data_IF_896734298435
#
_entry.id   IF_896734298435
#
_cell.length_a   1.000
_cell.length_b   1.000
_cell.length_c   1.000
_cell.angle_alpha   90.00
_cell.angle_beta   90.00
_cell.angle_gamma   90.00
#
_symmetry.space_group_name_H-M   'P 1'
#
loop_
_entity.id
_entity.type
_entity.pdbx_description
1 polymer ?
#
# COMPACT_ATOMS: atom_id res chain seq x y z
N UNK A 1 -2.48 21.71 -10.05
CA UNK A 1 -2.42 20.88 -11.25
C UNK A 1 -1.79 21.59 -12.72
N UNK A 2 -0.83 21.06 -13.20
CA UNK A 2 -0.28 21.64 -14.44
C UNK A 2 -1.43 21.73 -15.51
N UNK A 3 -1.39 22.87 -16.24
CA UNK A 3 -2.24 23.03 -16.92
C UNK A 3 -2.43 22.10 -18.68
N UNK A 4 -1.42 20.94 -18.55
CA UNK A 4 -1.44 19.98 -19.31
C UNK A 4 -0.79 19.00 -18.53
N UNK A 5 -1.32 18.13 -18.41
CA UNK A 5 -1.31 16.92 -17.41
C UNK A 5 -0.12 15.90 -18.13
N UNK A 6 -0.10 15.31 -19.57
CA UNK A 6 0.17 14.96 -20.31
C UNK A 6 1.52 15.93 -21.39
N UNK A 7 2.26 15.36 -20.97
CA UNK A 7 3.83 16.10 -22.57
C UNK A 7 3.68 15.01 -23.57
N UNK A 8 4.96 15.47 -24.31
CA UNK A 8 4.92 14.80 -25.61
C UNK A 8 6.09 13.35 -25.31
N UNK A 9 7.03 13.77 -23.71
CA UNK A 9 7.72 12.52 -23.20
C UNK A 9 7.21 12.16 -22.22
N UNK A 10 5.74 12.27 -22.08
CA UNK A 10 4.94 10.95 -21.29
C UNK A 10 4.75 9.52 -22.13
N UNK A 11 5.00 8.86 -21.59
CA UNK A 11 5.26 7.22 -22.15
C UNK A 11 3.83 6.49 -22.84
N UNK A 12 3.65 5.90 -24.07
CA UNK A 12 2.29 6.04 -24.83
C UNK A 12 1.83 5.20 -23.84
N UNK A 13 1.60 4.34 -23.38
CA UNK A 13 1.02 2.92 -22.51
C UNK A 13 0.56 4.22 -21.44
N UNK A 14 0.91 5.07 -20.68
CA UNK A 14 0.65 6.06 -19.98
C UNK A 14 -0.60 6.61 -20.24
N UNK A 15 -0.02 7.86 -21.56
CA UNK A 15 -0.90 8.66 -21.99
C UNK A 15 -2.26 8.24 -22.97
N UNK A 16 -1.95 7.12 -23.47
CA UNK A 16 -3.57 6.36 -24.24
C UNK A 16 -4.10 5.06 -23.06
N UNK A 17 -3.55 5.20 -21.65
CA UNK A 17 -4.52 4.56 -20.83
C UNK A 17 -6.03 5.02 -21.12
N UNK A 18 -6.83 3.67 -20.94
CA UNK A 18 -8.28 3.90 -21.01
C UNK A 18 -8.88 3.44 -19.14
N UNK A 19 -9.48 4.18 -18.67
CA UNK A 19 -10.10 3.97 -17.27
C UNK A 19 -8.93 3.78 -16.23
N UNK A 20 -8.81 2.97 -15.45
CA UNK A 20 -7.80 3.06 -14.30
C UNK A 20 -6.31 2.43 -14.99
N UNK A 21 -5.51 3.09 -14.75
CA UNK A 21 -4.18 3.02 -14.94
C UNK A 21 -2.95 2.90 -13.36
N UNK A 22 -2.18 1.92 -13.37
CA UNK A 22 -1.43 1.87 -12.15
C UNK A 22 -0.39 2.47 -12.67
N UNK A 23 0.75 3.37 -12.28
CA UNK A 23 2.42 3.41 -12.50
C UNK A 23 2.88 3.37 -11.69
N UNK A 24 3.55 1.94 -11.60
CA UNK A 24 4.24 1.53 -10.57
C UNK A 24 5.44 0.83 -10.53
N UNK A 25 6.26 0.37 -9.22
CA UNK A 25 6.92 -1.24 -9.31
C UNK A 25 6.80 -1.97 -8.05
N UNK A 26 7.27 -3.32 -7.77
CA UNK A 26 6.26 -4.07 -7.07
C UNK A 26 7.28 -3.97 -6.11
N UNK A 27 7.12 -2.65 -5.29
CA UNK A 27 8.03 -2.43 -3.78
C UNK A 27 6.52 -2.50 -2.94
N UNK A 28 6.87 -2.21 -1.27
CA UNK A 28 5.62 -2.26 -0.49
C UNK A 28 4.65 -1.46 -0.83
N UNK A 29 4.81 -0.27 -1.30
CA UNK A 29 3.70 0.80 -1.64
C UNK A 29 3.36 0.63 -2.93
N UNK A 30 3.72 0.38 -3.48
CA UNK A 30 3.45 -0.52 -5.03
C UNK A 30 2.78 -1.77 -4.86
N UNK A 31 2.82 -2.40 -3.98
CA UNK A 31 2.15 -3.86 -4.09
C UNK A 31 0.75 -3.90 -3.46
N UNK A 32 0.86 -2.87 -2.10
CA UNK A 32 -0.74 -2.57 -2.02
C UNK A 32 -1.48 -2.04 -2.89
N UNK A 33 -1.13 -1.21 -3.84
CA UNK A 33 -2.09 -0.63 -4.30
C UNK A 33 -2.44 -2.19 -5.45
N UNK A 34 -1.44 -2.47 -6.19
CA UNK A 34 -1.79 -3.97 -6.83
C UNK A 34 -2.60 -5.01 -6.31
N UNK A 35 -2.28 -5.52 -5.06
CA UNK A 35 -2.86 -6.18 -4.57
C UNK A 35 -4.76 -5.93 -4.60
N UNK A 36 -4.66 -4.52 -4.17
CA UNK A 36 -6.20 -3.68 -3.99
C UNK A 36 -7.03 -3.47 -5.24
N UNK A 37 -6.09 -3.75 -6.56
CA UNK A 37 -6.53 -3.52 -7.55
C UNK A 37 -7.08 -5.07 -7.89
N UNK A 38 -6.16 -6.06 -7.89
CA UNK A 38 -6.72 -8.09 -7.95
C UNK A 38 -7.98 -8.20 -7.22
N UNK A 39 -7.72 -8.17 -5.60
CA UNK A 39 -9.10 -7.87 -4.86
C UNK A 39 -10.27 -7.36 -5.66
N UNK A 40 -10.61 -6.23 -6.22
CA UNK A 40 -11.36 -5.63 -6.76
C UNK A 40 -11.89 -6.21 -8.34
N UNK A 41 -10.66 -6.82 -8.62
CA UNK A 41 -10.81 -7.23 -10.14
C UNK A 41 -11.63 -8.70 -9.72
N UNK A 42 -11.41 -9.76 -8.99
CA UNK A 42 -11.93 -10.61 -8.52
C UNK A 42 -13.57 -10.44 -7.51
N UNK A 43 -13.68 -9.25 -7.00
CA UNK A 43 -14.58 -9.29 -6.61
C UNK A 43 -15.72 -8.30 -7.38
N UNK A 44 -15.27 -7.69 -8.47
CA UNK A 44 -16.10 -6.43 -8.99
C UNK A 44 -15.99 -6.91 -10.47
N UNK A 45 -15.25 -7.41 -11.08
CA UNK A 45 -15.02 -7.21 -12.49
C UNK A 45 -13.72 -6.03 -12.73
N UNK A 46 -13.34 -5.20 -11.67
CA UNK A 46 -12.53 -4.22 -12.02
C UNK A 46 -11.61 -4.35 -12.97
N UNK A 47 -11.93 -3.53 -13.87
CA UNK A 47 -10.59 -3.64 -15.19
C UNK A 47 -9.34 -2.21 -15.12
N UNK A 48 -8.28 -2.82 -14.97
CA UNK A 48 -6.85 -1.51 -14.93
C UNK A 48 -6.24 -1.66 -16.23
N UNK A 49 -5.14 -1.12 -16.06
CA UNK A 49 -3.85 -1.44 -16.79
C UNK A 49 -2.73 -0.67 -15.72
N UNK A 50 -1.50 -1.63 -16.08
CA UNK A 50 -0.18 -1.39 -15.61
C UNK A 50 0.81 -0.66 -16.15
N UNK A 51 1.82 0.28 -15.76
CA UNK A 51 2.92 0.74 -16.64
C UNK A 51 3.96 0.85 -15.55
N UNK A 52 5.07 -0.19 -15.54
CA UNK A 52 6.04 -0.45 -14.77
C UNK A 52 7.25 0.62 -15.00
N UNK A 53 7.73 1.15 -14.10
CA UNK A 53 8.53 2.04 -14.15
C UNK A 53 9.85 1.34 -13.00
N UNK A 54 11.39 1.96 -13.77
CA UNK A 54 12.41 1.46 -12.63
C UNK A 54 12.91 2.42 -12.04
N UNK A 55 12.32 2.79 -10.70
CA UNK A 55 12.55 3.82 -9.77
C UNK A 55 14.00 3.95 -9.33
N UNK A 56 15.04 3.20 -10.04
CA UNK A 56 16.84 2.95 -9.76
C UNK A 56 17.34 3.61 -10.73
N UNK A 57 16.45 3.61 -12.14
CA UNK A 57 17.07 5.11 -12.76
C UNK A 57 16.18 6.43 -13.02
N UNK A 58 15.57 6.82 -11.53
CA UNK A 58 14.57 8.03 -11.54
C UNK A 58 13.80 8.40 -12.53
N UNK A 59 13.04 7.32 -13.08
CA UNK A 59 11.94 7.63 -14.06
C UNK A 59 10.85 8.61 -13.36
N UNK A 60 10.90 8.23 -12.35
CA UNK A 60 9.16 8.77 -11.40
C UNK A 60 10.16 10.58 -11.09
N UNK A 61 11.26 10.75 -11.34
CA UNK A 61 11.91 12.13 -10.77
C UNK A 61 11.50 12.88 -12.27
N UNK A 62 11.90 12.18 -13.45
CA UNK A 62 10.94 13.17 -14.64
C UNK A 62 9.85 13.84 -14.74
N UNK A 63 9.93 14.74 -15.87
CA UNK A 63 8.88 15.76 -15.86
C UNK A 63 7.56 14.95 -16.18
N UNK A 64 7.66 14.17 -16.68
CA UNK A 64 6.33 13.28 -17.09
C UNK A 64 5.59 13.17 -15.82
N UNK A 65 6.10 12.48 -15.07
CA UNK A 65 6.17 11.75 -13.72
C UNK A 65 5.61 12.94 -12.76
N UNK A 66 6.65 13.90 -12.49
CA UNK A 66 6.08 15.11 -11.27
C UNK A 66 4.83 15.63 -11.87
N UNK A 67 4.19 16.02 -12.83
CA UNK A 67 3.34 16.14 -13.63
C UNK A 67 2.02 15.43 -12.57
N UNK A 68 2.24 14.58 -12.39
CA UNK A 68 1.29 12.94 -11.87
C UNK A 68 1.27 13.18 -10.48
N UNK A 69 2.19 13.23 -9.88
CA UNK A 69 2.79 13.29 -9.01
C UNK A 69 3.82 13.93 -8.34
N UNK A 70 3.75 15.27 -8.01
CA UNK A 70 5.03 16.34 -7.54
C UNK A 70 5.99 15.70 -6.63
N UNK A 71 5.45 14.46 -5.70
CA UNK A 71 6.66 13.99 -4.93
C UNK A 71 7.48 13.13 -5.51
N UNK A 72 7.25 12.57 -6.87
CA UNK A 72 7.60 11.90 -7.71
C UNK A 72 8.18 10.80 -6.78
N UNK A 73 7.28 9.65 -6.50
CA UNK A 73 7.12 8.64 -5.84
C UNK A 73 6.22 7.80 -6.64
N UNK A 74 6.40 6.19 -6.80
CA UNK A 74 5.37 5.30 -6.84
C UNK A 74 4.49 4.79 -5.62
N UNK A 75 3.31 4.67 -5.71
CA UNK A 75 2.50 4.38 -7.29
C UNK A 75 2.22 5.49 -7.52
N UNK A 76 1.60 5.75 -8.52
CA UNK A 76 0.74 6.64 -8.99
C UNK A 76 -0.82 5.61 -9.71
N UNK A 77 -1.86 6.39 -9.10
CA UNK A 77 -3.21 5.56 -9.70
C UNK A 77 -3.57 6.51 -10.75
N UNK A 78 -3.87 6.52 -11.96
CA UNK A 78 -4.44 7.36 -13.00
C UNK A 78 -6.09 7.30 -13.24
N UNK A 79 -7.02 7.81 -13.01
CA UNK A 79 -8.24 7.21 -13.33
C UNK A 79 -8.40 8.43 -14.82
N UNK A 80 -8.13 7.35 -16.12
CA UNK A 80 -8.60 8.41 -17.10
C UNK A 80 -9.91 8.54 -17.77
N UNK A 81 -11.48 8.01 -16.64
CA UNK A 81 -12.78 8.02 -16.55
C UNK A 81 -12.93 8.94 -15.97
N UNK A 82 -12.46 9.52 -14.97
CA UNK A 82 -13.21 10.82 -13.84
C UNK A 82 -13.94 11.68 -14.81
N UNK A 83 -13.68 12.37 -16.09
CA UNK A 83 -14.36 13.24 -16.83
C UNK A 83 -15.87 13.50 -16.79
N UNK A 84 -16.10 12.37 -16.01
CA UNK A 84 -18.01 12.55 -15.87
C UNK A 84 -18.04 12.66 -14.10
N UNK A 85 -17.16 13.01 -13.19
CA UNK A 85 -17.94 12.79 -11.84
C UNK A 85 -17.25 14.06 -11.37
N UNK A 86 -16.24 15.15 -11.97
CA UNK A 86 -15.26 15.89 -11.00
C UNK A 86 -15.83 17.07 -11.40
N UNK A 87 -16.46 18.21 -10.49
CA UNK A 87 -17.17 19.69 -10.71
C UNK A 87 -16.37 20.62 -12.04
N UNK A 88 -15.03 20.09 -12.41
CA UNK A 88 -14.06 20.96 -13.02
C UNK A 88 -13.83 20.44 -14.83
N UNK A 89 -14.12 19.13 -14.90
CA UNK A 89 -14.08 18.20 -16.02
C UNK A 89 -12.54 17.88 -16.07
N UNK A 90 -11.89 17.70 -14.87
CA UNK A 90 -10.60 17.23 -15.25
C UNK A 90 -10.37 15.84 -15.49
N UNK A 91 -9.82 15.51 -16.74
CA UNK A 91 -9.70 14.38 -16.81
C UNK A 91 -7.94 14.57 -17.92
N UNK A 92 -7.18 13.81 -17.37
CA UNK A 92 -7.01 12.72 -16.10
C UNK A 92 -6.89 13.54 -15.14
N UNK A 93 -7.38 11.92 -14.17
CA UNK A 93 -7.56 12.47 -12.59
C UNK A 93 -6.42 11.67 -11.98
N UNK A 94 -5.18 12.07 -11.68
CA UNK A 94 -4.46 11.40 -11.03
C UNK A 94 -4.48 11.04 -9.32
N UNK A 95 -3.90 10.12 -8.72
CA UNK A 95 -4.15 10.31 -7.78
C UNK A 95 -2.82 9.12 -7.03
N UNK A 96 -2.01 10.23 -6.07
CA UNK A 96 -0.82 9.74 -5.53
C UNK A 96 -0.91 9.84 -4.17
N UNK A 97 0.31 8.79 -3.24
CA UNK A 97 0.21 8.14 -1.99
C UNK A 97 -0.84 7.13 -2.12
N UNK A 98 -0.60 6.38 -1.45
CA UNK A 98 -0.97 4.75 -1.38
C UNK A 98 -1.96 5.04 -0.86
N UNK A 99 -1.99 5.46 0.88
CA UNK A 99 -3.35 6.05 1.45
C UNK A 99 -4.43 6.48 0.64
N UNK A 100 -3.88 7.50 0.00
CA UNK A 100 -5.18 8.15 -0.50
C UNK A 100 -5.40 7.47 -1.88
N UNK A 101 -4.73 6.60 -2.90
CA UNK A 101 -5.20 5.45 -4.30
C UNK A 101 -5.74 4.48 -3.28
N UNK A 102 -6.12 4.04 -1.93
CA UNK A 102 -6.52 2.42 -1.59
C UNK A 102 -8.20 3.37 -1.12
N UNK A 103 -7.75 4.52 -0.64
CA UNK A 103 -9.22 5.46 -0.06
C UNK A 103 -10.23 5.50 -1.49
N UNK A 104 -9.49 6.14 -2.30
CA UNK A 104 -9.86 6.25 -4.23
C UNK A 104 -10.91 4.99 -4.24
N UNK A 105 -10.00 4.19 -4.97
CA UNK A 105 -10.68 2.90 -5.01
C UNK A 105 -11.45 2.07 -4.39
N UNK A 106 -11.54 2.44 -3.26
CA UNK A 106 -12.73 1.95 -1.65
C UNK A 106 -13.69 2.85 -2.38
N UNK A 107 -13.77 4.03 -2.24
CA UNK A 107 -14.81 4.88 -2.82
C UNK A 107 -15.54 4.02 -4.30
N UNK A 108 -14.80 4.44 -5.58
CA UNK A 108 -14.90 4.34 -6.60
C UNK A 108 -15.33 2.61 -7.33
N UNK A 109 -14.69 2.06 -6.32
CA UNK A 109 -15.00 0.44 -6.68
C UNK A 109 -15.81 -0.83 -5.67
N UNK A 110 -14.78 -0.33 -4.31
CA UNK A 110 -15.98 -1.30 -3.87
C UNK A 110 -17.36 -1.05 -2.93
N UNK A 111 -18.02 -1.01 -4.06
CA UNK A 111 -19.55 -0.54 -4.35
C UNK A 111 -20.12 -1.24 -3.02
N UNK A 112 -20.18 -2.85 -1.99
CA UNK A 112 -20.91 -3.45 -0.99
C UNK A 112 -20.04 -2.72 -0.28
N UNK A 113 -18.76 -2.13 0.04
CA UNK A 113 -17.55 -2.05 1.51
C UNK A 113 -17.57 -3.88 1.76
N UNK A 114 -16.98 -4.47 0.38
CA UNK A 114 -16.55 -5.97 0.88
C UNK A 114 -15.44 -5.50 1.74
N UNK A 115 -14.53 -4.66 0.96
CA UNK A 115 -12.95 -4.02 2.07
C UNK A 115 -13.48 -2.65 2.49
N UNK A 116 -14.53 -2.28 2.99
CA UNK A 116 -14.58 -1.16 3.57
C UNK A 116 -15.39 -1.71 4.79
N UNK A 117 -16.37 -0.33 5.42
CA UNK A 117 -17.03 -0.91 6.25
C UNK A 117 -18.26 0.01 6.66
N UNK A 118 -19.65 -0.90 6.22
CA UNK A 118 -21.00 0.12 6.33
C UNK A 118 -21.35 0.95 7.51
N UNK A 119 -20.60 0.34 8.63
CA UNK A 119 -20.56 0.81 10.24
C UNK A 119 -19.74 2.11 9.64
N UNK A 120 -19.86 3.31 10.39
CA UNK A 120 -18.99 4.55 10.58
C UNK A 120 -17.85 4.21 11.38
N UNK A 121 -18.09 3.65 12.97
CA UNK A 121 -17.36 3.48 14.16
C UNK A 121 -15.84 2.35 13.62
N UNK A 122 -16.34 1.18 12.67
CA UNK A 122 -15.50 0.61 12.00
C UNK A 122 -15.04 0.94 10.85
N UNK A 123 -15.59 1.78 10.22
CA UNK A 123 -14.72 2.97 8.85
C UNK A 123 -13.67 3.46 9.28
N UNK A 124 -13.67 4.23 10.77
CA UNK A 124 -12.88 5.19 11.03
C UNK A 124 -12.04 4.18 11.85
N UNK A 125 -12.38 3.02 12.46
CA UNK A 125 -11.25 2.17 13.26
C UNK A 125 -10.30 2.01 12.13
N UNK A 126 -11.03 1.60 10.88
CA UNK A 126 -9.91 1.10 9.19
C UNK A 126 -9.50 2.20 9.37
N UNK A 127 -9.86 3.54 9.28
CA UNK A 127 -8.67 4.69 8.52
C UNK A 127 -7.88 4.98 10.00
N UNK A 128 -7.96 4.94 11.22
CA UNK A 128 -6.96 4.54 11.86
C UNK A 128 -5.77 3.55 11.62
N UNK A 129 -6.22 2.88 11.60
CA UNK A 129 -5.14 1.38 11.32
C UNK A 129 -4.58 1.87 9.89
N UNK A 130 -5.06 2.28 9.05
CA UNK A 130 -4.64 2.99 7.97
C UNK A 130 -3.69 3.75 7.39
N UNK A 131 -3.93 4.72 8.57
CA UNK A 131 -3.13 6.06 8.75
C UNK A 131 -1.90 6.02 9.92
N UNK A 132 -2.26 4.88 10.54
CA UNK A 132 -1.05 4.20 11.79
C UNK A 132 0.04 3.94 10.76
N UNK A 133 -0.39 2.88 9.78
CA UNK A 133 1.22 2.06 8.85
C UNK A 133 1.56 3.23 7.98
N UNK A 134 0.37 4.19 7.37
CA UNK A 134 1.20 5.34 6.59
C UNK A 134 2.06 6.21 7.22
N UNK A 135 1.63 6.35 8.58
CA UNK A 135 2.41 7.40 9.47
C UNK A 135 3.47 7.13 10.17
N UNK A 136 3.56 5.91 10.69
CA UNK A 136 3.99 4.89 11.81
C UNK A 136 4.92 3.80 11.01
N UNK A 137 4.52 3.13 10.55
CA UNK A 137 4.63 1.95 10.09
C UNK A 137 5.94 2.11 8.87
N UNK A 138 5.44 2.37 8.17
CA UNK A 138 6.03 2.44 6.69
C UNK A 138 7.10 3.15 6.47
N UNK A 139 6.99 4.82 7.26
CA UNK A 139 8.42 5.47 7.08
C UNK A 139 9.76 4.77 8.39
N UNK A 140 9.11 4.19 9.73
CA UNK A 140 10.19 3.70 10.30
C UNK A 140 10.96 2.52 9.86
N UNK A 141 10.36 1.51 9.18
CA UNK A 141 10.44 0.11 8.07
C UNK A 141 11.59 0.62 7.32
N UNK A 142 11.03 1.78 6.58
CA UNK A 142 11.81 2.08 5.05
C UNK A 142 13.18 2.68 6.33
N UNK A 143 13.50 3.33 7.37
CA UNK A 143 14.61 3.68 7.91
C UNK A 143 15.55 2.52 7.96
N UNK A 144 14.82 1.62 8.86
CA UNK A 144 15.72 0.17 9.16
C UNK A 144 16.05 -0.40 7.59
N UNK A 145 15.31 -0.27 6.22
CA UNK A 145 16.15 -0.32 5.33
C UNK A 145 16.89 -0.25 5.19
N UNK A 146 16.88 1.67 5.05
CA UNK A 146 17.77 2.54 4.51
C UNK A 146 19.56 1.94 5.36
N UNK A 147 18.87 2.10 6.36
CA UNK A 147 20.54 2.17 7.19
C UNK A 147 21.44 1.03 7.60
N UNK A 148 20.54 -0.20 7.43
CA UNK A 148 20.54 -1.69 7.17
C UNK A 148 20.97 -2.14 5.99
N UNK A 149 20.93 -1.30 5.18
CA UNK A 149 21.04 -2.33 3.29
C UNK A 149 21.66 -1.11 2.84
N UNK A 150 21.07 -0.08 2.39
CA UNK A 150 21.20 1.14 1.39
C UNK A 150 22.31 1.95 1.74
N UNK A 151 22.26 2.37 3.15
CA UNK A 151 23.13 3.62 3.90
C UNK A 151 24.59 3.27 3.20
N UNK A 152 25.50 3.79 2.57
CA UNK A 152 26.69 3.40 2.18
C UNK A 152 27.78 3.25 3.31
N UNK A 153 27.53 4.19 4.45
CA UNK A 153 28.13 3.89 5.35
C UNK A 153 27.21 2.98 7.00
N UNK A 154 27.72 2.44 8.01
CA UNK A 154 27.08 1.59 8.35
C UNK A 154 26.84 3.06 10.07
N UNK A 155 25.82 3.00 10.22
CA UNK A 155 25.67 4.16 11.70
C UNK A 155 25.04 2.99 12.34
N UNK A 156 25.62 2.18 13.58
CA UNK A 156 25.33 1.22 14.44
C UNK A 156 24.11 2.01 15.41
N UNK A 157 24.36 3.73 15.57
CA UNK A 157 23.01 3.84 16.31
C UNK A 157 21.82 4.09 15.88
N UNK A 158 22.06 4.30 14.37
CA UNK A 158 20.98 4.74 13.55
C UNK A 158 19.83 3.10 13.18
N UNK A 159 20.88 2.19 13.04
CA UNK A 159 20.47 0.67 12.67
C UNK A 159 19.85 0.64 13.78
N UNK A 160 20.68 0.74 15.11
CA UNK A 160 19.64 0.26 16.11
C UNK A 160 18.26 1.16 16.64
N UNK A 161 18.27 2.23 16.31
CA UNK A 161 17.24 2.92 16.87
C UNK A 161 15.64 2.66 15.84
N UNK A 162 16.17 2.98 14.64
CA UNK A 162 14.86 1.58 14.02
C UNK A 162 14.89 0.97 13.65
N UNK A 163 15.34 -0.23 14.18
CA UNK A 163 15.27 -1.62 14.19
C UNK A 163 14.39 -1.54 15.26
N UNK A 164 14.90 -1.06 16.45
CA UNK A 164 13.71 -1.21 17.62
C UNK A 164 12.34 -0.65 17.53
N UNK A 165 12.41 0.74 16.44
CA UNK A 165 11.01 1.27 16.76
C UNK A 165 10.17 0.65 15.78
N UNK A 166 11.06 -0.16 14.74
CA UNK A 166 10.12 -0.94 13.53
C UNK A 166 9.61 -2.23 14.48
N UNK A 167 10.35 -3.08 15.60
CA UNK A 167 10.06 -4.00 16.10
C UNK A 167 8.72 -3.39 17.23
N UNK A 168 8.72 -2.68 17.48
CA UNK A 168 8.04 -1.63 18.66
C UNK A 168 6.41 -1.25 18.30
N UNK A 169 6.40 -0.48 16.56
CA UNK A 169 5.39 -0.75 15.63
C UNK A 169 4.76 -2.43 15.40
N UNK A 170 5.77 -3.26 15.33
CA UNK A 170 5.38 -4.71 14.97
C UNK A 170 4.57 -5.05 16.13
N UNK A 171 4.81 -4.69 17.78
CA UNK A 171 4.36 -4.46 18.55
C UNK A 171 3.08 -4.69 19.30
N UNK A 172 2.49 -3.13 18.26
CA UNK A 172 1.32 -2.35 18.60
C UNK A 172 0.18 -3.48 17.60
N UNK A 173 1.08 -4.04 16.68
CA UNK A 173 0.12 -4.73 15.17
C UNK A 173 -0.34 -6.08 16.26
N UNK A 174 0.90 -7.05 16.92
CA UNK A 174 0.75 -8.14 17.85
C UNK A 174 -0.30 -7.70 18.99
N UNK A 175 -0.41 -6.66 19.86
CA UNK A 175 -1.36 -6.13 20.88
C UNK A 175 -2.91 -6.27 20.13
N UNK A 176 -2.86 -5.58 19.11
CA UNK A 176 -4.06 -5.60 18.29
C UNK A 176 -5.01 -6.80 17.63
N UNK A 177 -3.73 -7.72 16.88
CA UNK A 177 -4.07 -9.09 16.65
C UNK A 177 -4.09 -10.11 17.46
N UNK A 178 -3.11 -10.05 18.83
CA UNK A 178 -3.63 -10.90 19.90
C UNK A 178 -4.89 -10.70 20.68
N UNK A 179 -5.90 -9.30 20.66
CA UNK A 179 -6.51 -8.76 21.42
C UNK A 179 -6.19 -8.93 23.07
N UNK A 180 -4.78 -8.28 23.38
CA UNK A 180 -4.60 -8.58 24.34
C UNK A 180 -5.68 -7.83 25.50
N UNK A 181 -6.26 -6.51 25.04
CA UNK A 181 -6.47 -6.14 26.06
C UNK A 181 -8.36 -5.84 25.62
N UNK A 182 -8.88 -6.86 24.80
CA UNK A 182 -9.91 -7.04 24.21
C UNK A 182 -10.66 -8.31 24.44
N UNK A 183 -9.70 -9.35 24.97
CA UNK A 183 -9.57 -10.66 25.23
C UNK A 183 -9.70 -11.79 24.56
N UNK A 184 -9.77 -11.24 23.27
CA UNK A 184 -10.09 -12.21 21.85
C UNK A 184 -9.15 -11.90 21.05
N UNK A 185 -8.40 -12.81 20.00
CA UNK A 185 -7.84 -12.52 19.40
C UNK A 185 -8.46 -12.48 17.86
N UNK A 186 -8.04 -11.52 17.11
CA UNK A 186 -8.07 -10.82 15.36
C UNK A 186 -7.44 -11.67 14.44
N UNK A 187 -8.48 -11.78 13.41
CA UNK A 187 -7.84 -12.33 12.15
C UNK A 187 -7.35 -11.21 11.52
N UNK A 188 -8.23 -9.91 11.82
CA UNK A 188 -7.94 -8.27 11.05
C UNK A 188 -7.66 -7.45 11.68
N UNK A 189 -6.83 -6.18 11.03
CA UNK A 189 -6.90 -5.58 11.99
C UNK A 189 -8.03 -4.18 12.47
N UNK A 190 -9.17 -3.88 11.86
CA UNK A 190 -9.97 -3.64 11.90
C UNK A 190 -11.28 -3.99 12.00
N UNK A 191 -12.69 -4.05 12.13
CA UNK A 191 -14.06 -4.29 12.36
C UNK A 191 -14.58 -5.16 14.02
N UNK A 192 -15.80 -5.48 13.92
CA UNK A 192 -16.52 -6.17 15.33
C UNK A 192 -15.85 -7.23 15.10
N UNK A 193 -15.36 -8.05 15.95
CA UNK A 193 -15.18 -9.33 16.63
C UNK A 193 -13.60 -9.65 16.04
N UNK A 194 -14.21 -10.76 15.16
CA UNK A 194 -12.02 -11.16 15.23
C UNK A 194 -11.29 -10.08 14.03
N UNK A 195 -12.34 -8.78 13.58
CA UNK A 195 -12.24 -8.12 12.57
C UNK A 195 -12.67 -8.64 10.98
N UNK A 196 -12.47 -7.58 9.87
CA UNK A 196 -12.69 -7.99 8.40
C UNK A 196 -11.77 -7.66 8.04
N UNK A 197 -11.08 -8.49 6.84
CA UNK A 197 -9.88 -8.00 5.75
C UNK A 197 -10.11 -6.48 5.17
N UNK A 198 -9.51 -5.82 5.46
CA UNK A 198 -10.15 -4.25 4.86
C UNK A 198 -8.56 -3.59 3.99
N UNK A 199 -8.64 -2.47 3.62
CA UNK A 199 -7.38 -1.38 3.38
C UNK A 199 -6.53 -1.62 4.29
N UNK A 200 -6.84 -1.22 5.43
CA UNK A 200 -6.22 -1.39 6.42
C UNK A 200 -4.72 -2.47 6.60
N UNK A 201 -5.59 -3.45 6.27
CA UNK A 201 -4.53 -4.74 6.21
C UNK A 201 -3.83 -4.46 4.97
N UNK A 202 -4.43 -4.48 3.58
CA UNK A 202 -4.19 -4.34 2.30
C UNK A 202 -2.89 -3.30 2.69
N UNK A 203 -3.12 -2.08 3.18
CA UNK A 203 -2.24 -1.24 3.13
C UNK A 203 -0.65 -1.95 3.89
N UNK A 204 -1.05 -2.22 5.09
CA UNK A 204 0.11 -2.97 6.15
C UNK A 204 0.91 -3.74 5.29
N UNK A 205 -0.17 -4.77 4.98
CA UNK A 205 0.64 -6.53 5.17
C UNK A 205 1.89 -6.21 3.91
N UNK A 206 2.06 -6.02 2.92
CA UNK A 206 2.95 -5.82 1.75
C UNK A 206 4.66 -5.88 2.67
N UNK A 207 4.58 -4.62 3.54
CA UNK A 207 5.90 -4.45 4.21
C UNK A 207 6.14 -5.24 5.37
N UNK A 208 5.32 -5.39 6.28
CA UNK A 208 5.22 -6.61 7.38
C UNK A 208 6.11 -7.98 6.84
N UNK A 209 5.54 -8.69 5.71
CA UNK A 209 5.36 -10.02 5.32
C UNK A 209 6.87 -9.57 4.27
N UNK A 210 7.68 -8.38 4.60
CA UNK A 210 8.71 -8.29 4.27
C UNK A 210 10.04 -8.27 5.53
N UNK A 211 9.39 -8.89 6.21
CA UNK A 211 10.09 -8.81 7.82
C UNK A 211 11.55 -9.09 7.07
N UNK A 212 12.24 -10.33 6.95
CA UNK A 212 13.34 -11.01 6.97
C UNK A 212 14.29 -10.46 5.77
N UNK A 213 13.39 -9.75 4.71
CA UNK A 213 14.16 -8.61 4.18
C UNK A 213 14.78 -7.54 4.75
N UNK A 214 13.75 -7.20 6.03
CA UNK A 214 13.99 -6.10 6.25
C UNK A 214 15.33 -6.40 7.49
N UNK A 215 15.72 -7.42 7.34
CA UNK A 215 16.73 -8.07 8.17
C UNK A 215 16.50 -8.56 9.72
N UNK A 216 15.41 -8.39 10.12
CA UNK A 216 15.19 -9.25 11.34
C UNK A 216 15.13 -11.08 11.47
N UNK A 217 15.59 -11.15 12.46
CA UNK A 217 15.70 -12.98 12.73
C UNK A 217 14.32 -13.36 12.93
N UNK A 218 14.31 -14.77 12.80
CA UNK A 218 13.20 -15.46 13.31
C UNK A 218 12.42 -15.41 15.03
N UNK A 219 13.80 -15.51 15.58
CA UNK A 219 14.07 -15.11 16.64
C UNK A 219 13.56 -13.64 17.44
N UNK A 220 13.60 -13.06 16.99
CA UNK A 220 13.03 -11.52 16.89
C UNK A 220 11.87 -11.35 16.40
N UNK A 221 10.98 -12.27 15.98
CA UNK A 221 9.71 -12.19 15.03
C UNK A 221 9.03 -13.45 16.29
N UNK A 222 9.76 -14.27 16.94
CA UNK A 222 8.82 -14.85 18.09
C UNK A 222 7.93 -14.39 19.11
N UNK A 223 8.06 -13.45 19.16
CA UNK A 223 7.84 -12.54 20.22
C UNK A 223 6.04 -12.03 19.69
N UNK A 224 6.08 -12.22 18.07
CA UNK A 224 4.56 -11.31 17.89
C UNK A 224 4.04 -12.28 17.05
N UNK A 225 3.33 -13.39 17.85
CA UNK A 225 2.72 -15.37 16.75
C UNK A 225 1.45 -14.62 16.46
N UNK A 226 1.09 -13.99 16.85
CA UNK A 226 -0.63 -13.40 16.15
C UNK A 226 -0.55 -12.38 14.75
N UNK A 227 0.39 -11.87 14.99
CA UNK A 227 1.09 -10.80 13.60
C UNK A 227 1.40 -11.96 12.55
N UNK A 228 2.46 -13.03 12.93
CA UNK A 228 2.97 -13.91 11.74
C UNK A 228 1.54 -15.00 11.41
N UNK A 229 1.15 -14.90 12.40
CA UNK A 229 -0.49 -15.85 11.73
C UNK A 229 -1.30 -14.94 10.73
N UNK A 230 -1.36 -13.45 11.03
CA UNK A 230 -2.32 -12.50 10.28
C UNK A 230 -1.16 -12.07 8.76
N UNK A 231 0.19 -12.30 8.83
CA UNK A 231 1.16 -12.31 7.77
C UNK A 231 0.70 -13.57 6.70
N UNK A 232 0.50 -14.52 7.65
CA UNK A 232 0.07 -16.15 6.42
C UNK A 232 -1.04 -15.67 6.32
N UNK A 233 -2.06 -15.56 6.76
CA UNK A 233 -3.61 -15.67 6.52
C UNK A 233 -4.05 -14.54 5.02
N UNK A 234 -3.08 -13.56 5.34
CA UNK A 234 -3.03 -12.78 4.22
C UNK A 234 -2.46 -13.23 2.79
N UNK A 235 -1.21 -13.72 3.10
CA UNK A 235 -0.41 -14.31 2.27
C UNK A 235 -1.50 -15.71 1.49
N UNK A 236 -2.18 -15.68 1.82
CA UNK A 236 -3.13 -17.28 1.52
C UNK A 236 -4.30 -16.82 0.23
N UNK A 237 -4.24 -15.27 0.26
CA UNK A 237 -5.61 -15.02 -0.80
C UNK A 237 -4.89 -14.91 -2.09
N UNK A 238 -5.80 -15.07 -3.28
CA UNK A 238 -5.72 -15.74 -4.66
C UNK A 238 -5.16 -13.87 -5.18
N UNK A 239 -5.67 -12.98 -4.57
CA UNK A 239 -5.59 -11.52 -5.16
C UNK A 239 -4.39 -11.33 -4.38
N UNK A 240 -3.40 -11.39 -3.34
CA UNK A 240 -2.62 -10.97 -2.81
C UNK A 240 -1.07 -11.65 -3.52
N UNK A 241 -1.70 -13.07 -4.21
CA UNK A 241 -0.56 -13.78 -4.50
C UNK A 241 -0.03 -13.07 -5.97
N UNK A 242 -1.63 -13.15 -6.51
CA UNK A 242 -1.30 -12.39 -8.04
C UNK A 242 -0.51 -10.64 -7.72
N UNK A 243 -1.83 -10.17 -6.86
CA UNK A 243 -0.53 -8.55 -6.41
C UNK A 243 0.95 -8.63 -6.21
N UNK A 244 1.66 -9.78 -5.55
CA UNK A 244 2.96 -10.08 -5.39
C UNK A 244 3.17 -10.94 -6.58
N UNK A 245 2.91 -10.87 -7.54
CA UNK A 245 3.77 -11.77 -9.12
C UNK A 245 4.28 -11.72 -9.70
N UNK A 246 4.42 -12.44 -10.58
CA UNK A 246 5.46 -12.18 -12.06
C UNK A 246 5.13 -11.34 -12.85
N UNK A 247 3.44 -10.54 -12.75
CA UNK A 247 2.88 -9.33 -13.60
C UNK A 247 3.53 -8.13 -13.20
N UNK A 248 4.15 -8.11 -12.12
CA UNK A 248 4.83 -6.75 -11.24
C UNK A 248 5.97 -6.64 -11.39
N UNK A 249 6.52 -7.70 -11.96
CA UNK A 249 8.15 -7.76 -12.31
C UNK A 249 8.80 -7.64 -13.27
N UNK A 250 9.57 -6.53 -13.18
CA UNK A 250 10.41 -6.13 -14.68
C UNK A 250 11.64 -7.44 -14.64
#
# INVERSE_FOLDING_TARGET
MASKLYINETPADVKNAEGLHLITQSTPNGQAVQIFLEELAETYGTKWTTTLINIMTNEQKKEWFLRLNPNGRIPVLVDNSASAKAANNQNPFPVHETSAELLYLLKEEDKEDKFGFKDEYERNEALQWLFFWHGSGAPYQGQTNHFSKAAPEKIPYAIERFRKETLRVYGVLEIRLSGKYTGEPRDYLAGKGKGKYSVADIKTWPWVKGWERTGFTKEELDEFPHLLKWIDRIAARPAVQKGIGSKYSQ
#
